data_IF_048076165491
#
_entry.id   IF_048076165491
#
_cell.length_a   1.000
_cell.length_b   1.000
_cell.length_c   1.000
_cell.angle_alpha   90.00
_cell.angle_beta   90.00
_cell.angle_gamma   90.00
#
_symmetry.space_group_name_H-M   'P 1'
#
loop_
_entity.id
_entity.type
_entity.pdbx_description
1 polymer ?
#
# COMPACT_ATOMS: atom_id res chain seq x y z
N UNK A 1 -9.16 -31.85 0.37
CA UNK A 1 -8.09 -30.84 1.15
C UNK A 1 -8.28 -30.10 0.51
N UNK A 2 -8.41 -29.14 0.93
CA UNK A 2 -8.78 -27.48 0.65
C UNK A 2 -6.78 -26.67 0.52
N UNK A 3 -6.38 -26.57 -0.25
CA UNK A 3 -5.30 -25.39 0.04
C UNK A 3 -5.59 -24.36 0.96
N UNK A 4 -4.84 -24.10 2.04
CA UNK A 4 -5.25 -23.09 3.26
C UNK A 4 -4.55 -22.15 2.15
N UNK A 5 -4.89 -20.92 0.74
CA UNK A 5 -4.85 -19.79 0.70
C UNK A 5 -4.35 -18.49 1.55
N UNK A 6 -3.12 -18.69 1.87
CA UNK A 6 -3.06 -17.53 2.91
C UNK A 6 -3.35 -16.51 2.05
N UNK A 7 -3.93 -15.45 2.77
CA UNK A 7 -4.73 -14.60 1.58
C UNK A 7 -3.56 -13.29 1.65
N UNK A 8 -3.17 -13.27 0.46
CA UNK A 8 -2.19 -12.32 -0.05
C UNK A 8 -1.71 -10.77 1.13
N UNK A 9 -0.23 -11.72 1.66
CA UNK A 9 -0.14 -10.23 3.02
C UNK A 9 0.06 -8.48 1.99
N UNK A 10 -0.21 -7.42 2.19
CA UNK A 10 0.03 -6.62 1.21
C UNK A 10 1.17 -6.10 2.10
N UNK A 11 2.11 -5.22 1.71
CA UNK A 11 3.72 -4.63 2.10
C UNK A 11 3.38 -3.31 1.55
N UNK A 12 3.53 -2.14 2.67
CA UNK A 12 3.90 -0.93 2.32
C UNK A 12 5.61 -0.92 1.64
N UNK A 13 5.50 -0.61 -0.21
CA UNK A 13 6.53 -0.17 -0.68
C UNK A 13 7.65 0.96 -0.52
N UNK A 14 7.13 1.71 0.93
CA UNK A 14 7.97 2.39 1.71
C UNK A 14 8.54 1.53 2.56
N UNK A 15 8.12 1.64 4.00
CA UNK A 15 8.40 0.82 4.90
C UNK A 15 8.93 -0.32 5.08
N UNK A 16 8.47 -1.18 4.10
CA UNK A 16 8.20 -2.46 4.15
C UNK A 16 7.49 -3.43 5.19
N UNK A 17 7.08 -2.53 5.95
CA UNK A 17 6.13 -3.44 6.82
C UNK A 17 4.79 -3.87 6.12
N UNK A 18 4.07 -4.97 6.77
CA UNK A 18 2.52 -5.66 6.74
C UNK A 18 1.54 -4.52 6.21
N UNK A 19 1.13 -3.83 5.81
CA UNK A 19 -0.17 -3.31 5.69
C UNK A 19 -1.04 -3.61 6.24
N UNK A 20 -1.41 -3.39 8.20
CA UNK A 20 -2.55 -3.83 8.65
C UNK A 20 -3.79 -2.98 8.48
N UNK A 21 -4.90 -2.82 7.84
CA UNK A 21 -5.67 -1.93 7.58
C UNK A 21 -6.28 -1.81 6.31
N UNK A 22 -6.05 0.02 6.40
CA UNK A 22 -6.39 0.60 5.23
C UNK A 22 -5.19 0.62 4.76
N UNK A 23 -5.09 0.34 3.42
CA UNK A 23 -4.07 0.64 2.27
C UNK A 23 -4.18 1.33 1.39
N UNK A 24 -3.60 2.25 1.14
CA UNK A 24 -3.56 3.55 0.36
C UNK A 24 -2.59 3.38 -1.19
N UNK A 25 -3.57 2.79 -2.60
CA UNK A 25 -2.59 2.95 -3.78
C UNK A 25 -2.77 4.07 -4.41
N UNK A 26 -1.29 4.21 -4.94
CA UNK A 26 -1.20 5.34 -5.92
C UNK A 26 -1.48 4.89 -7.16
N UNK A 27 -2.35 5.42 -7.99
CA UNK A 27 -2.58 5.66 -9.08
C UNK A 27 -1.83 5.98 -10.34
N UNK A 28 -0.72 6.32 -9.96
CA UNK A 28 0.32 6.65 -11.24
C UNK A 28 1.61 5.67 -10.90
N UNK A 29 2.02 5.23 -9.87
CA UNK A 29 3.13 4.32 -9.99
C UNK A 29 2.62 2.91 -9.87
N UNK A 30 3.42 2.37 -10.32
CA UNK A 30 2.93 0.65 -10.87
C UNK A 30 3.57 -0.23 -9.61
N UNK A 31 2.33 -0.91 -9.03
CA UNK A 31 2.24 -1.48 -8.00
C UNK A 31 3.02 -0.54 -6.63
N UNK A 32 2.17 0.14 -6.65
CA UNK A 32 2.48 1.43 -5.61
C UNK A 32 1.22 1.16 -4.47
N UNK A 33 1.88 0.53 -3.36
CA UNK A 33 0.86 0.29 -1.69
C UNK A 33 1.82 1.15 -0.69
N UNK A 34 0.96 1.82 0.04
CA UNK A 34 1.46 2.83 1.20
C UNK A 34 0.69 2.77 2.42
N UNK A 35 1.34 2.32 3.57
CA UNK A 35 0.60 1.96 4.61
C UNK A 35 0.11 3.52 5.14
N UNK A 36 -0.85 3.80 5.67
CA UNK A 36 -1.22 5.18 6.44
C UNK A 36 -0.58 6.40 7.20
N UNK A 37 0.62 5.43 7.97
CA UNK A 37 1.08 5.99 8.42
C UNK A 37 2.55 7.12 7.63
N UNK A 38 3.07 5.93 6.14
CA UNK A 38 4.28 6.89 5.63
C UNK A 38 3.09 7.37 4.42
N UNK A 39 2.04 7.37 4.08
CA UNK A 39 1.08 8.20 3.56
C UNK A 39 1.15 9.51 4.25
N UNK A 40 0.25 9.61 5.93
CA UNK A 40 0.53 10.81 6.17
C UNK A 40 1.84 11.47 6.66
N UNK A 41 2.60 10.70 6.83
CA UNK A 41 4.26 11.60 6.96
C UNK A 41 4.61 12.02 5.31
N UNK A 42 3.69 11.93 4.27
CA UNK A 42 4.18 12.29 3.04
C UNK A 42 5.22 12.00 2.13
N UNK A 43 5.66 10.76 2.27
CA UNK A 43 6.72 9.50 2.18
C UNK A 43 7.04 9.82 0.76
N UNK A 44 8.28 10.01 0.10
CA UNK A 44 8.42 10.40 -1.15
C UNK A 44 9.55 8.85 -1.68
N UNK A 45 9.37 8.30 -3.03
CA UNK A 45 10.58 7.34 -3.19
C UNK A 45 10.69 7.44 -4.83
N UNK A 46 11.46 6.88 -5.17
CA UNK A 46 11.79 7.28 -6.88
C UNK A 46 10.64 8.17 -7.28
N UNK A 47 9.94 7.27 -8.02
CA UNK A 47 9.46 8.24 -8.67
C UNK A 47 7.85 8.82 -8.40
N UNK A 48 7.38 8.06 -7.00
CA UNK A 48 6.53 8.54 -6.36
C UNK A 48 6.20 9.47 -5.43
N UNK A 49 5.58 10.71 -6.02
CA UNK A 49 5.07 12.05 -5.01
C UNK A 49 4.07 11.38 -3.61
N UNK A 50 4.06 12.51 -3.29
CA UNK A 50 2.86 12.70 -2.18
C UNK A 50 1.76 13.52 -2.63
N UNK A 51 2.14 13.78 -3.81
CA UNK A 51 0.43 14.29 -4.79
C UNK A 51 0.15 13.84 -5.73
N UNK A 52 0.21 12.68 -5.62
CA UNK A 52 0.28 12.01 -6.47
C UNK A 52 -1.63 11.44 -6.55
N UNK A 53 -2.22 10.82 -7.46
CA UNK A 53 -3.95 10.34 -7.23
C UNK A 53 -3.10 8.91 -7.07
N UNK A 54 -4.37 8.66 -5.70
CA UNK A 54 -4.61 7.79 -4.72
C UNK A 54 -6.04 7.27 -4.23
N UNK A 55 -6.15 5.68 -4.03
CA UNK A 55 -7.10 5.22 -3.78
C UNK A 55 -7.01 4.23 -2.28
N UNK A 56 -8.23 4.59 -1.64
CA UNK A 56 -8.43 3.90 -0.71
C UNK A 56 -8.72 2.56 -0.42
N UNK A 57 -8.09 1.60 0.13
CA UNK A 57 -8.48 0.02 -0.65
C UNK A 57 -8.56 -0.50 1.04
N UNK A 58 -10.03 -0.70 1.11
CA UNK A 58 -10.22 -1.65 2.28
C UNK A 58 -10.52 -3.06 1.91
N UNK A 59 -10.11 -3.72 2.89
CA UNK A 59 -10.15 -5.60 2.96
C UNK A 59 -11.81 -5.97 3.31
N UNK A 60 -12.11 -5.99 2.35
CA UNK A 60 -13.88 -6.67 2.62
C UNK A 60 -13.58 -8.30 2.57
#
# INVERSE_FOLDING_TARGET
>A
MAAYETPAKNYCTYCQDVINGLRIKCMECTDFDICLQCFTAGAEIGPHKNDHDYKFVVRT
#
